data_IF_967414040048
#
_entry.id   IF_967414040048
#
_cell.length_a   1.000
_cell.length_b   1.000
_cell.length_c   1.000
_cell.angle_alpha   90.00
_cell.angle_beta   90.00
_cell.angle_gamma   90.00
#
_symmetry.space_group_name_H-M   'P 1'
#
loop_
_entity.id
_entity.type
_entity.pdbx_description
1 polymer ?
#
# COMPACT_ATOMS: atom_id res chain seq x y z
N UNK A 1 -4.47 11.94 5.33
CA UNK A 1 -5.78 11.61 4.79
C UNK A 1 -7.09 12.68 4.43
N UNK A 2 -7.83 12.01 3.58
CA UNK A 2 -8.68 13.07 2.66
C UNK A 2 -9.49 12.94 3.38
N UNK A 3 -10.39 14.13 3.90
CA UNK A 3 -11.48 14.94 4.93
C UNK A 3 -13.26 14.62 3.65
N UNK A 4 -12.83 13.94 2.63
CA UNK A 4 -14.30 14.70 2.13
C UNK A 4 -14.38 15.62 1.08
N UNK A 5 -14.13 16.40 1.78
CA UNK A 5 -14.61 18.27 0.87
C UNK A 5 -12.89 18.51 -0.05
N UNK A 6 -12.49 17.74 -0.62
CA UNK A 6 -10.95 17.63 -1.47
C UNK A 6 -10.18 18.31 -0.14
N UNK A 7 -10.17 18.97 1.01
CA UNK A 7 -9.07 18.97 1.73
C UNK A 7 -8.31 17.66 1.98
N UNK A 8 -7.18 17.81 2.75
CA UNK A 8 -6.11 16.99 3.04
C UNK A 8 -5.60 16.91 4.92
N UNK A 9 -5.51 16.17 5.80
CA UNK A 9 -4.72 16.15 6.96
C UNK A 9 -3.66 15.67 6.64
N UNK A 10 -2.53 16.60 7.15
CA UNK A 10 -1.33 16.04 7.52
C UNK A 10 -1.31 16.39 8.96
N UNK A 11 -0.73 14.45 9.56
CA UNK A 11 -0.68 14.29 11.11
C UNK A 11 0.67 14.59 11.38
N UNK A 12 0.67 15.12 12.02
CA UNK A 12 1.56 15.30 13.18
C UNK A 12 2.19 14.26 14.09
N UNK A 13 2.61 13.26 13.86
CA UNK A 13 3.45 12.37 14.98
C UNK A 13 3.27 13.03 16.28
N UNK A 14 2.75 12.01 17.29
CA UNK A 14 3.40 12.21 19.03
C UNK A 14 4.90 12.13 19.27
N UNK A 15 5.36 11.62 18.62
CA UNK A 15 6.95 11.31 18.74
C UNK A 15 7.39 13.10 18.03
N UNK A 16 7.28 13.51 16.98
CA UNK A 16 7.56 14.56 16.04
C UNK A 16 7.07 15.88 17.30
N UNK A 17 6.08 16.04 17.49
CA UNK A 17 5.52 16.74 18.49
C UNK A 17 6.06 17.16 19.52
N UNK A 18 6.46 16.02 20.62
CA UNK A 18 7.57 16.06 21.79
C UNK A 18 8.94 16.71 21.14
N UNK A 19 9.48 16.22 20.21
CA UNK A 19 10.57 16.42 19.63
C UNK A 19 10.91 18.30 19.42
N UNK A 20 9.74 18.92 19.17
CA UNK A 20 9.61 20.42 18.32
C UNK A 20 8.92 20.61 19.43
N UNK A 21 8.31 20.35 20.87
CA UNK A 21 7.74 20.91 22.05
C UNK A 21 6.52 21.59 21.85
N UNK A 22 5.68 20.56 20.74
CA UNK A 22 4.04 21.32 20.62
C UNK A 22 3.38 20.57 20.56
N UNK A 23 2.24 21.38 21.38
CA UNK A 23 0.84 20.52 21.65
C UNK A 23 -0.16 20.92 20.46
N UNK A 24 -1.12 20.38 21.14
CA UNK A 24 -2.57 20.85 20.44
C UNK A 24 -2.94 22.46 20.77
N UNK A 25 -3.35 23.14 19.29
CA UNK A 25 -3.44 24.49 19.02
C UNK A 25 -2.45 25.27 18.97
N UNK A 26 -1.14 24.56 19.08
CA UNK A 26 0.16 25.21 18.44
C UNK A 26 -0.03 25.11 16.93
N UNK A 27 0.64 26.38 16.52
CA UNK A 27 1.32 26.13 15.24
C UNK A 27 2.35 25.91 14.88
N UNK A 28 2.73 25.27 13.85
CA UNK A 28 3.67 24.43 13.14
C UNK A 28 4.12 25.33 11.34
N UNK A 29 5.60 25.28 11.12
CA UNK A 29 6.44 25.85 9.52
C UNK A 29 6.68 24.10 9.14
N UNK A 30 5.75 24.13 7.98
CA UNK A 30 5.78 23.12 7.56
C UNK A 30 6.63 23.06 5.93
N UNK A 31 7.60 22.27 5.36
CA UNK A 31 7.56 22.72 4.22
C UNK A 31 7.63 21.22 3.57
N UNK A 32 6.57 21.17 2.27
CA UNK A 32 6.78 20.08 1.96
C UNK A 32 6.99 19.63 0.28
N UNK A 33 7.69 18.78 0.18
CA UNK A 33 8.40 18.39 -1.05
C UNK A 33 7.76 17.23 -2.04
N UNK A 34 7.33 17.14 -3.43
CA UNK A 34 7.16 16.55 -4.10
C UNK A 34 8.03 14.80 -3.91
N UNK A 35 7.14 13.94 -3.27
CA UNK A 35 8.31 12.63 -3.30
C UNK A 35 8.43 11.85 -4.55
N UNK A 36 9.21 12.35 -5.35
CA UNK A 36 9.48 11.21 -6.97
C UNK A 36 10.47 10.09 -7.18
N UNK A 37 10.48 9.74 -5.71
CA UNK A 37 11.40 8.36 -5.62
C UNK A 37 10.16 7.27 -6.33
N UNK A 38 11.27 6.26 -6.76
CA UNK A 38 9.84 5.21 -7.98
C UNK A 38 9.74 4.12 -6.35
N UNK A 39 9.01 4.37 -6.21
CA UNK A 39 7.90 3.28 -5.78
C UNK A 39 8.16 1.57 -6.16
N UNK A 40 9.49 0.93 -6.43
CA UNK A 40 9.51 -0.32 -6.52
C UNK A 40 8.85 -1.04 -5.77
N UNK A 41 7.90 -1.76 -6.01
CA UNK A 41 7.29 -2.99 -5.27
C UNK A 41 8.02 -4.20 -5.80
N UNK A 42 8.69 -4.86 -4.63
CA UNK A 42 9.65 -6.41 -5.04
C UNK A 42 8.46 -7.57 -4.88
N UNK A 43 7.69 -7.85 -6.14
CA UNK A 43 6.54 -9.05 -5.81
C UNK A 43 7.28 -10.05 -6.13
N UNK A 44 6.72 -11.33 -4.76
CA UNK A 44 7.36 -12.51 -4.89
C UNK A 44 7.63 -13.00 -5.78
N UNK A 45 8.37 -14.51 -6.44
CA UNK A 45 8.60 -14.72 -7.42
C UNK A 45 7.32 -15.65 -7.83
N UNK A 46 6.64 -16.50 -6.27
CA UNK A 46 5.67 -17.13 -6.52
C UNK A 46 4.27 -16.71 -6.98
N UNK A 47 4.32 -15.20 -6.37
CA UNK A 47 2.88 -14.61 -6.63
C UNK A 47 3.22 -14.33 -7.97
N UNK A 48 4.08 -13.52 -8.32
CA UNK A 48 4.13 -13.53 -10.22
C UNK A 48 4.46 -14.16 -10.77
N UNK A 49 4.31 -16.06 -10.59
CA UNK A 49 4.39 -17.05 -11.40
C UNK A 49 3.08 -17.17 -11.54
N UNK A 50 2.39 -17.22 -10.19
CA UNK A 50 0.96 -17.05 -10.43
C UNK A 50 -0.36 -16.19 -10.96
N UNK A 51 0.43 -15.13 -11.00
CA UNK A 51 -0.37 -14.18 -12.01
C UNK A 51 -0.45 -14.58 -13.84
N UNK A 52 -1.39 -15.08 -14.22
CA UNK A 52 -1.61 -15.03 -16.18
C UNK A 52 -2.33 -14.39 -16.24
N UNK A 53 -2.06 -14.01 -17.38
CA UNK A 53 -3.13 -13.45 -18.55
C UNK A 53 -3.62 -11.84 -18.06
N UNK A 54 -4.82 -12.06 -18.16
CA UNK A 54 -5.95 -10.59 -17.24
C UNK A 54 -5.55 -10.28 -16.18
N UNK A 55 -4.64 -11.61 -15.06
CA UNK A 55 -4.26 -11.20 -14.01
C UNK A 55 -3.57 -10.43 -13.78
N UNK A 56 -2.33 -10.89 -14.56
CA UNK A 56 -1.08 -10.23 -14.52
C UNK A 56 -1.51 -8.28 -15.10
N UNK A 57 -2.22 -8.33 -16.28
CA UNK A 57 -2.14 -7.15 -16.95
C UNK A 57 -2.49 -6.38 -15.97
N UNK A 58 -4.01 -6.70 -14.88
CA UNK A 58 -4.46 -5.82 -14.18
C UNK A 58 -3.70 -5.67 -13.09
N UNK A 59 -3.26 -6.26 -12.56
CA UNK A 59 -2.03 -6.49 -11.35
C UNK A 59 -0.75 -5.23 -11.79
N UNK A 60 -0.18 -5.01 -13.12
CA UNK A 60 0.52 -4.37 -13.55
C UNK A 60 0.12 -2.97 -13.62
N UNK A 61 -1.17 -3.21 -13.95
CA UNK A 61 -1.71 -1.14 -13.82
C UNK A 61 -2.35 -0.87 -12.78
N UNK A 62 -2.24 -1.39 -11.70
CA UNK A 62 -2.38 -1.42 -10.15
C UNK A 62 -1.49 -0.03 -9.87
N UNK A 63 -1.83 1.19 -9.45
CA UNK A 63 -0.87 2.20 -8.53
C UNK A 63 -0.31 0.96 -7.55
N UNK A 64 1.29 1.87 -7.54
CA UNK A 64 2.18 1.17 -6.63
C UNK A 64 1.71 0.83 -4.90
N UNK A 65 1.11 1.86 -4.48
CA UNK A 65 0.13 1.17 -2.88
C UNK A 65 -0.67 0.03 -2.95
N UNK A 66 -1.79 -0.61 -4.19
CA UNK A 66 -2.38 -1.92 -4.52
C UNK A 66 -1.34 -2.53 -4.29
N UNK A 67 -0.35 -2.12 -5.17
CA UNK A 67 0.44 -3.41 -5.33
C UNK A 67 1.30 -4.06 -4.44
N UNK A 68 1.70 -2.93 -3.46
CA UNK A 68 2.46 -3.40 -1.92
C UNK A 68 1.37 -3.85 -0.95
N UNK A 69 0.16 -3.53 -0.97
CA UNK A 69 -1.01 -4.26 -0.38
C UNK A 69 -1.29 -5.93 -0.29
N UNK A 70 -1.04 -6.19 -1.34
CA UNK A 70 -1.09 -7.27 -2.31
C UNK A 70 0.48 -8.12 -1.61
N UNK A 71 1.38 -7.42 -1.58
CA UNK A 71 2.86 -8.04 -1.30
C UNK A 71 2.65 -8.06 0.00
N UNK A 72 2.30 -7.07 0.67
CA UNK A 72 2.81 -7.09 2.52
C UNK A 72 1.46 -8.44 3.08
N UNK A 73 0.35 -8.37 2.27
CA UNK A 73 -0.21 -9.20 2.48
C UNK A 73 0.08 -10.99 2.30
N UNK A 74 0.24 -11.33 1.27
CA UNK A 74 0.95 -12.64 0.60
C UNK A 74 2.65 -12.78 1.78
N UNK A 75 3.33 -11.77 1.86
CA UNK A 75 4.16 -12.04 2.86
C UNK A 75 4.35 -12.21 4.59
N UNK A 76 2.93 -11.44 5.19
CA UNK A 76 2.71 -11.52 6.18
C UNK A 76 2.07 -12.72 6.57
N UNK A 77 2.13 -14.19 5.60
CA UNK A 77 2.02 -14.84 6.19
C UNK A 77 2.72 -16.42 6.32
N UNK A 78 3.09 -16.36 7.48
CA UNK A 78 4.01 -17.70 7.98
C UNK A 78 3.45 -18.83 7.74
N UNK A 79 2.84 -19.11 7.26
CA UNK A 79 2.68 -20.68 6.74
C UNK A 79 2.14 -20.80 5.73
N UNK A 80 3.05 -21.74 5.27
CA UNK A 80 3.26 -21.89 3.39
C UNK A 80 1.73 -22.00 2.97
N UNK A 81 0.86 -23.13 3.42
CA UNK A 81 -0.37 -23.34 3.53
C UNK A 81 -1.45 -22.02 2.87
N UNK A 82 -1.06 -21.09 4.42
CA UNK A 82 -1.67 -19.85 4.27
C UNK A 82 -1.73 -18.67 3.23
N UNK A 83 -0.33 -18.73 2.46
CA UNK A 83 0.54 -17.95 1.65
C UNK A 83 -0.27 -18.69 0.45
N UNK A 84 0.09 -19.85 0.49
CA UNK A 84 -1.19 -20.41 -1.68
C UNK A 84 -1.96 -19.88 -1.32
N UNK A 85 -2.99 -20.38 -0.07
CA UNK A 85 -4.63 -19.59 -0.53
C UNK A 85 -4.73 -18.10 -0.65
N UNK A 86 -3.72 -16.98 -0.15
CA UNK A 86 -3.72 -16.09 -0.56
C UNK A 86 -3.65 -15.08 -2.09
N UNK A 87 -2.38 -16.35 -2.15
CA UNK A 87 -1.90 -16.46 -3.34
C UNK A 87 -2.89 -16.62 -4.91
N UNK A 88 -3.80 -17.62 -4.27
CA UNK A 88 -4.74 -18.20 -5.09
C UNK A 88 -6.25 -17.04 -5.39
N UNK A 89 -6.30 -16.58 -4.02
CA UNK A 89 -7.54 -15.80 -3.85
C UNK A 89 -7.45 -14.09 -4.31
N UNK A 90 -5.83 -13.93 -4.63
CA UNK A 90 -5.19 -12.93 -5.18
C UNK A 90 -5.91 -12.72 -6.70
N UNK A 91 -5.40 -14.01 -7.35
CA UNK A 91 -5.65 -14.18 -8.68
C UNK A 91 -6.64 -14.12 -9.00
N UNK A 92 -7.61 -14.87 -8.35
CA UNK A 92 -8.92 -14.72 -8.34
C UNK A 92 -9.48 -13.22 -8.45
N UNK A 93 -9.19 -12.37 -7.71
CA UNK A 93 -9.83 -11.33 -7.81
C UNK A 93 -9.18 -10.04 -8.65
N UNK A 94 -8.42 -10.54 -9.12
CA UNK A 94 -7.06 -9.73 -10.39
C UNK A 94 -7.89 -9.66 -11.43
N UNK A 95 -7.78 -11.78 -11.27
CA UNK A 95 -8.64 -12.10 -12.87
C UNK A 95 -9.91 -11.62 -13.48
N UNK A 96 -10.74 -10.63 -12.04
CA UNK A 96 -11.99 -10.29 -11.94
C UNK A 96 -12.05 -8.53 -12.27
N UNK A 97 -11.05 -8.28 -12.09
CA UNK A 97 -10.76 -6.77 -11.97
C UNK A 97 -10.61 -5.93 -10.55
N UNK A 98 -10.83 -6.94 -9.34
CA UNK A 98 -11.19 -6.46 -8.40
C UNK A 98 -9.69 -6.32 -7.64
N UNK A 99 -9.78 -5.26 -6.89
CA UNK A 99 -8.38 -4.53 -5.91
C UNK A 99 -8.49 -5.33 -4.43
N UNK A 100 -8.09 -5.60 -3.68
CA UNK A 100 -7.80 -5.58 -2.52
C UNK A 100 -8.60 -5.22 -1.46
N UNK A 101 -9.94 -5.46 -0.61
CA UNK A 101 -10.33 -4.65 0.07
C UNK A 101 -9.67 -4.79 1.34
#
# INVERSE_FOLDING_TARGET
>A
LPLGDGKHNLVVKKEIRKKIGKEAGDTVFVTLEKDTTKRVVKVPQDFRNALRSKAAEFFDGLAPSYKKAYVDWIESAKKEETRQRRITKSVEKLSKGEKLK
#
